data_IF_665819903313
#
_entry.id   IF_665819903313
#
_cell.length_a   1.000
_cell.length_b   1.000
_cell.length_c   1.000
_cell.angle_alpha   90.00
_cell.angle_beta   90.00
_cell.angle_gamma   90.00
#
_symmetry.space_group_name_H-M   'P 1'
#
loop_
_entity.id
_entity.type
_entity.pdbx_description
1 polymer ?
#
# COMPACT_ATOMS: atom_id res chain seq x y z
N UNK A 1 -55.22 -5.34 25.46
CA UNK A 1 -54.85 -6.22 24.46
C UNK A 1 -54.62 -6.42 23.08
N UNK A 2 -54.25 -4.96 22.51
CA UNK A 2 -53.79 -4.79 21.29
C UNK A 2 -52.25 -4.63 21.31
N UNK A 3 -51.80 -3.75 22.29
CA UNK A 3 -50.45 -3.61 23.08
C UNK A 3 -49.01 -5.04 23.37
N UNK A 4 -50.16 -5.99 24.23
CA UNK A 4 -49.93 -7.39 24.46
C UNK A 4 -49.49 -7.78 23.24
N UNK A 5 -50.64 -8.07 22.20
CA UNK A 5 -50.39 -8.79 21.19
C UNK A 5 -49.49 -8.25 20.04
N UNK A 6 -48.91 -7.19 19.64
CA UNK A 6 -47.87 -6.31 19.63
C UNK A 6 -46.36 -7.01 19.91
N UNK A 7 -46.45 -6.79 21.24
CA UNK A 7 -45.42 -7.16 21.89
C UNK A 7 -45.07 -8.95 21.87
N UNK A 8 -45.95 -9.39 22.11
CA UNK A 8 -46.00 -11.12 21.71
C UNK A 8 -45.32 -11.36 20.22
N UNK A 9 -46.12 -10.53 18.94
CA UNK A 9 -45.96 -10.18 17.78
C UNK A 9 -44.32 -10.24 17.35
N UNK A 10 -43.73 -9.23 18.20
CA UNK A 10 -42.47 -8.77 18.07
C UNK A 10 -41.19 -9.54 18.41
N UNK A 11 -41.97 -10.24 19.73
CA UNK A 11 -40.79 -11.46 20.21
C UNK A 11 -40.98 -12.54 19.53
N UNK A 12 -42.22 -13.36 19.03
CA UNK A 12 -42.18 -14.40 18.05
C UNK A 12 -41.38 -13.87 16.48
N UNK A 13 -41.23 -12.91 15.91
CA UNK A 13 -40.54 -11.94 15.01
C UNK A 13 -39.10 -12.12 14.92
N UNK A 14 -38.82 -11.92 16.41
CA UNK A 14 -37.13 -11.39 16.80
C UNK A 14 -36.54 -12.96 16.95
N UNK A 15 -37.57 -14.13 17.57
CA UNK A 15 -37.21 -15.02 17.81
C UNK A 15 -37.15 -15.89 16.20
N UNK A 16 -37.80 -15.70 15.55
CA UNK A 16 -37.60 -16.56 13.98
C UNK A 16 -36.59 -15.54 13.34
N UNK A 17 -35.72 -14.50 13.44
CA UNK A 17 -35.14 -13.78 12.93
C UNK A 17 -33.87 -14.73 13.38
N UNK A 18 -33.42 -14.81 14.72
CA UNK A 18 -32.64 -15.16 15.17
C UNK A 18 -32.40 -16.66 15.18
N UNK A 19 -32.84 -17.91 15.06
CA UNK A 19 -33.33 -19.31 14.85
C UNK A 19 -32.76 -19.12 12.96
N UNK A 20 -33.34 -18.37 12.05
CA UNK A 20 -32.72 -18.48 10.84
C UNK A 20 -31.45 -17.91 10.56
N UNK A 21 -31.08 -16.84 11.28
CA UNK A 21 -29.45 -16.94 11.70
C UNK A 21 -28.60 -18.05 11.97
N UNK A 22 -29.09 -18.66 12.72
CA UNK A 22 -28.28 -19.67 13.49
C UNK A 22 -28.58 -20.49 11.95
N UNK A 23 -29.18 -21.07 11.99
CA UNK A 23 -29.61 -22.23 10.44
C UNK A 23 -28.30 -21.47 8.94
N UNK A 24 -28.13 -20.62 8.94
CA UNK A 24 -27.85 -20.00 8.25
C UNK A 24 -26.63 -20.11 8.28
N UNK A 25 -26.29 -19.60 9.78
CA UNK A 25 -24.21 -19.62 10.26
C UNK A 25 -24.01 -21.34 10.50
N UNK A 26 -25.07 -22.17 10.49
CA UNK A 26 -24.69 -24.00 10.56
C UNK A 26 -24.25 -24.03 9.04
N UNK A 27 -24.97 -23.62 8.08
CA UNK A 27 -25.15 -24.11 6.73
C UNK A 27 -23.89 -23.67 6.04
N UNK A 28 -23.14 -22.22 6.19
CA UNK A 28 -21.96 -21.36 6.18
C UNK A 28 -20.46 -21.82 6.69
N UNK A 29 -21.09 -21.85 8.10
CA UNK A 29 -19.70 -21.85 8.67
C UNK A 29 -19.36 -23.08 9.13
N UNK A 30 -20.35 -24.25 9.79
CA UNK A 30 -20.65 -25.18 10.52
C UNK A 30 -21.04 -24.93 11.76
N UNK A 31 -21.30 -26.37 12.71
CA UNK A 31 -21.90 -25.99 14.09
C UNK A 31 -21.24 -25.70 15.18
N UNK A 32 -19.87 -25.61 15.30
CA UNK A 32 -19.16 -25.14 16.46
C UNK A 32 -19.30 -23.65 15.95
N UNK A 33 -18.55 -22.91 14.75
CA UNK A 33 -19.16 -21.59 15.06
C UNK A 33 -20.02 -21.07 15.20
N UNK A 34 -21.46 -21.47 14.59
CA UNK A 34 -22.89 -21.13 14.75
C UNK A 34 -22.98 -20.82 16.62
N UNK A 35 -22.41 -22.52 17.53
CA UNK A 35 -23.03 -22.49 18.25
C UNK A 35 -21.83 -20.99 19.35
N UNK A 36 -21.00 -21.09 18.92
CA UNK A 36 -20.03 -19.66 19.97
C UNK A 36 -20.78 -18.54 19.38
N UNK A 37 -21.34 -18.39 18.29
CA UNK A 37 -21.68 -16.92 17.91
C UNK A 37 -23.36 -16.79 18.93
N UNK A 38 -24.14 -17.46 18.95
CA UNK A 38 -25.28 -17.72 19.54
C UNK A 38 -24.71 -17.71 21.46
N UNK A 39 -23.80 -18.09 21.79
CA UNK A 39 -23.44 -18.28 23.49
C UNK A 39 -22.97 -16.66 23.51
N UNK A 40 -22.10 -15.86 23.20
CA UNK A 40 -21.78 -14.52 22.77
C UNK A 40 -23.49 -13.78 22.35
N UNK A 41 -24.22 -14.23 21.97
CA UNK A 41 -25.93 -13.23 22.04
C UNK A 41 -26.60 -13.46 23.01
N UNK A 42 -26.51 -14.80 23.67
CA UNK A 42 -27.36 -14.94 24.87
C UNK A 42 -26.37 -14.47 25.90
N UNK A 43 -25.46 -14.41 25.95
CA UNK A 43 -24.61 -13.86 27.16
C UNK A 43 -24.77 -12.24 27.39
N UNK A 44 -25.24 -11.37 26.55
CA UNK A 44 -25.70 -10.08 26.53
C UNK A 44 -27.28 -9.91 27.21
N UNK A 45 -27.71 -11.12 27.20
CA UNK A 45 -28.90 -10.93 27.40
C UNK A 45 -30.21 -10.72 28.77
N UNK A 46 -28.23 -11.11 30.11
CA UNK A 46 -29.20 -11.18 31.17
C UNK A 46 -28.28 -10.13 32.19
N UNK A 47 -29.63 -9.09 32.36
CA UNK A 47 -29.33 -7.90 33.29
C UNK A 47 -29.43 -8.65 35.16
N UNK A 48 -28.41 -8.40 35.69
CA UNK A 48 -28.48 -8.89 37.25
C UNK A 48 -29.18 -7.74 37.51
N UNK A 49 -30.28 -8.02 38.60
CA UNK A 49 -31.35 -7.80 39.66
C UNK A 49 -30.43 -6.92 40.87
N UNK A 50 -30.57 -5.63 41.04
CA UNK A 50 -30.52 -4.84 42.34
C UNK A 50 -29.85 -5.67 43.52
N UNK A 51 -28.97 -4.24 43.79
CA UNK A 51 -28.87 -3.79 45.19
C UNK A 51 -27.49 -4.29 46.25
N UNK A 52 -26.43 -3.95 45.80
CA UNK A 52 -25.57 -3.74 46.97
C UNK A 52 -24.49 -2.22 46.84
N UNK A 53 -24.64 -1.13 47.72
CA UNK A 53 -23.59 0.22 47.35
C UNK A 53 -22.38 -0.62 48.30
N UNK A 54 -21.43 -0.48 46.77
CA UNK A 54 -19.52 -0.38 47.91
C UNK A 54 -18.99 0.40 46.50
N UNK A 55 -18.48 1.69 46.95
CA UNK A 55 -17.90 2.62 45.83
C UNK A 55 -17.35 1.57 45.20
N UNK A 56 -17.14 1.69 43.46
CA UNK A 56 -16.50 0.94 43.31
C UNK A 56 -15.61 2.10 42.33
N UNK A 57 -14.31 2.21 42.29
CA UNK A 57 -13.49 2.56 41.48
C UNK A 57 -13.73 2.60 39.95
N UNK A 58 -14.56 3.81 39.20
CA UNK A 58 -14.32 3.64 38.06
C UNK A 58 -13.04 3.03 37.59
N UNK A 59 -12.77 2.03 37.09
CA UNK A 59 -11.57 1.35 36.03
C UNK A 59 -12.52 2.20 34.73
N UNK A 60 -11.99 3.19 34.35
CA UNK A 60 -12.29 3.38 32.77
C UNK A 60 -11.67 2.65 32.11
N UNK A 61 -12.20 1.42 31.75
CA UNK A 61 -12.05 0.74 30.21
C UNK A 61 -11.54 1.86 29.24
N UNK A 62 -10.02 1.89 28.93
CA UNK A 62 -9.18 2.36 27.81
C UNK A 62 -10.58 2.26 26.61
N UNK A 63 -10.67 2.20 26.26
CA UNK A 63 -11.33 2.35 24.20
C UNK A 63 -10.23 2.26 24.04
N UNK A 64 -9.59 0.81 23.26
CA UNK A 64 -8.75 0.80 22.05
C UNK A 64 -8.98 1.70 20.97
N UNK A 65 -8.21 2.98 20.78
CA UNK A 65 -8.60 3.97 19.97
C UNK A 65 -8.21 3.25 18.64
N UNK A 66 -9.21 3.09 17.76
CA UNK A 66 -9.65 2.74 16.51
C UNK A 66 -8.00 2.98 15.47
N UNK A 67 -7.36 2.14 14.92
CA UNK A 67 -6.39 2.59 14.78
C UNK A 67 -6.30 2.17 13.00
N UNK A 68 -6.05 2.79 12.14
CA UNK A 68 -5.82 2.28 10.57
C UNK A 68 -3.97 1.91 10.09
N UNK A 69 -3.54 0.91 9.38
CA UNK A 69 -2.10 0.85 8.98
C UNK A 69 -2.33 1.31 7.31
N UNK A 70 -1.49 1.98 6.60
CA UNK A 70 -1.01 1.44 5.48
C UNK A 70 0.21 1.81 5.29
N UNK A 71 0.44 0.65 4.58
CA UNK A 71 1.66 0.52 3.71
C UNK A 71 2.15 0.86 2.43
N UNK A 72 3.27 1.04 2.83
CA UNK A 72 4.01 1.68 1.24
C UNK A 72 5.25 0.82 1.11
N UNK A 73 4.99 0.52 0.06
CA UNK A 73 6.52 -0.24 -0.41
C UNK A 73 7.27 0.02 -1.86
N UNK A 74 8.33 0.30 -2.11
CA UNK A 74 9.15 0.78 -3.36
C UNK A 74 8.49 0.02 -4.58
N UNK A 75 9.68 0.23 -5.36
CA UNK A 75 9.28 -0.01 -7.20
C UNK A 75 9.06 -1.37 -7.17
N UNK A 76 7.90 -2.12 -7.74
CA UNK A 76 7.53 -3.28 -8.14
C UNK A 76 7.76 -3.28 -9.60
N UNK A 77 9.19 -3.50 -9.88
CA UNK A 77 8.99 -3.87 -11.48
C UNK A 77 9.19 -5.56 -11.83
N UNK A 78 7.74 -6.44 -11.88
CA UNK A 78 6.88 -7.21 -11.62
C UNK A 78 6.99 -8.06 -13.14
N UNK A 79 8.56 -8.03 -13.81
CA UNK A 79 9.09 -8.15 -15.38
C UNK A 79 10.49 -8.52 -15.23
N UNK A 80 10.60 -9.08 -16.70
CA UNK A 80 11.69 -8.75 -17.22
C UNK A 80 12.37 -8.38 -17.90
N UNK A 81 13.31 -8.01 -17.97
CA UNK A 81 13.79 -6.64 -19.09
C UNK A 81 13.38 -7.67 -20.31
N UNK A 82 13.50 -6.69 -21.66
CA UNK A 82 13.30 -6.91 -22.98
C UNK A 82 14.59 -8.22 -23.65
N UNK A 83 15.96 -7.96 -22.76
CA UNK A 83 16.93 -8.81 -22.94
C UNK A 83 16.90 -9.85 -22.10
N UNK A 84 16.03 -10.35 -21.37
CA UNK A 84 16.08 -11.73 -20.64
C UNK A 84 14.98 -12.03 -20.07
N UNK A 85 14.63 -13.43 -19.89
CA UNK A 85 13.44 -13.66 -18.97
C UNK A 85 13.71 -14.08 -17.40
N UNK A 86 14.34 -13.74 -16.72
CA UNK A 86 14.89 -14.17 -15.59
C UNK A 86 13.63 -14.11 -14.33
N UNK A 87 13.23 -13.12 -14.64
CA UNK A 87 12.13 -12.86 -13.57
C UNK A 87 10.64 -13.69 -13.94
N UNK A 88 10.50 -13.83 -15.07
CA UNK A 88 9.28 -14.54 -15.62
C UNK A 88 9.96 -16.12 -15.59
N UNK A 89 10.93 -16.35 -15.58
CA UNK A 89 11.71 -17.74 -15.03
C UNK A 89 11.67 -17.94 -13.78
N UNK A 90 11.74 -17.72 -12.81
CA UNK A 90 12.00 -17.32 -11.48
C UNK A 90 10.35 -17.48 -10.88
N UNK A 91 9.61 -16.25 -11.79
CA UNK A 91 8.25 -16.69 -10.80
C UNK A 91 7.58 -18.11 -11.43
N UNK A 92 8.06 -18.09 -12.75
CA UNK A 92 7.16 -19.55 -12.75
C UNK A 92 5.76 -19.94 -12.95
N UNK A 93 4.69 -18.83 -12.94
CA UNK A 93 3.51 -19.47 -12.88
C UNK A 93 3.09 -19.53 -11.15
N UNK A 94 3.51 -18.95 -10.31
CA UNK A 94 3.59 -19.12 -8.91
C UNK A 94 3.82 -17.59 -8.94
N UNK A 95 2.57 -17.38 -8.30
CA UNK A 95 2.11 -15.50 -8.52
C UNK A 95 2.65 -15.30 -6.75
N UNK A 96 2.60 -16.32 -5.73
CA UNK A 96 2.92 -15.84 -4.73
C UNK A 96 4.29 -15.60 -4.27
N UNK A 97 5.34 -16.03 -5.42
CA UNK A 97 6.52 -16.19 -5.25
C UNK A 97 7.60 -14.58 -4.83
N UNK A 98 7.35 -13.70 -5.43
CA UNK A 98 8.27 -12.63 -5.23
C UNK A 98 7.84 -12.19 -3.65
N UNK A 99 6.22 -12.21 -3.15
CA UNK A 99 6.15 -11.47 -2.14
C UNK A 99 6.13 -12.63 -0.83
N UNK A 100 6.21 -13.69 -0.88
CA UNK A 100 6.29 -14.79 -0.17
C UNK A 100 6.85 -14.68 1.41
N UNK A 101 8.04 -13.63 1.15
CA UNK A 101 8.38 -13.56 2.90
C UNK A 101 7.84 -12.11 3.30
N UNK A 102 7.19 -11.65 2.65
CA UNK A 102 6.33 -10.46 3.36
C UNK A 102 5.07 -10.44 3.28
N UNK A 103 4.53 -11.35 2.52
CA UNK A 103 3.10 -11.43 2.40
C UNK A 103 2.11 -11.45 3.68
N UNK A 104 2.98 -11.72 5.09
CA UNK A 104 1.93 -12.12 6.05
C UNK A 104 1.97 -10.39 6.61
N UNK A 105 3.62 -9.78 6.05
CA UNK A 105 3.12 -8.30 7.04
C UNK A 105 1.63 -7.54 5.74
N UNK A 106 1.90 -7.48 4.72
CA UNK A 106 1.49 -6.81 3.94
C UNK A 106 -0.88 -7.35 4.20
N UNK A 107 -0.54 -8.26 4.10
CA UNK A 107 -1.96 -9.11 4.73
C UNK A 107 -2.58 -8.57 6.27
N UNK A 108 -1.61 -7.97 6.99
CA UNK A 108 -1.87 -7.69 8.18
C UNK A 108 -2.13 -6.40 8.05
N UNK A 109 -2.24 -5.47 7.31
CA UNK A 109 -2.11 -4.26 7.68
C UNK A 109 -3.63 -4.01 7.22
N UNK A 110 -3.86 -2.55 6.90
CA UNK A 110 -5.47 -2.52 5.77
C UNK A 110 -5.24 -2.05 4.82
N UNK A 111 -4.38 -1.72 4.39
CA UNK A 111 -4.00 -1.33 2.69
C UNK A 111 -2.53 -1.13 2.72
N UNK A 112 -2.07 -1.79 1.63
CA UNK A 112 -0.87 -1.70 0.89
C UNK A 112 -0.76 -0.87 -0.47
N UNK A 113 0.15 0.05 -0.54
CA UNK A 113 0.14 0.89 -1.99
C UNK A 113 1.81 1.06 -2.13
N UNK A 114 2.16 0.51 -3.23
CA UNK A 114 3.02 0.36 -4.57
C UNK A 114 3.45 1.15 -5.35
N UNK A 115 4.37 1.26 -6.05
CA UNK A 115 4.66 1.51 -7.68
C UNK A 115 4.86 0.59 -8.32
N UNK A 116 3.89 0.46 -9.38
CA UNK A 116 3.98 -0.71 -10.61
C UNK A 116 5.09 -0.09 -11.76
N UNK A 117 5.53 -0.61 -11.64
CA UNK A 117 7.02 -0.46 -12.97
C UNK A 117 7.53 -0.99 -13.59
N UNK A 118 5.84 -1.67 -14.70
CA UNK A 118 6.87 -2.60 -15.55
C UNK A 118 4.91 -2.35 -16.21
N UNK A 119 4.97 -3.27 -17.28
CA UNK A 119 4.21 -3.05 -18.55
C UNK A 119 3.62 -5.04 -18.85
N UNK A 120 2.41 -5.23 -18.69
CA UNK A 120 1.81 -6.50 -18.59
C UNK A 120 0.89 -6.63 -19.60
N UNK A 121 1.11 -7.63 -20.74
CA UNK A 121 0.71 -7.73 -22.16
C UNK A 121 1.16 -9.07 -22.58
N UNK A 122 -0.07 -9.75 -22.73
CA UNK A 122 0.45 -10.82 -23.83
C UNK A 122 0.11 -10.77 -25.47
N UNK A 123 0.22 -9.34 -25.77
CA UNK A 123 0.59 -9.15 -27.29
C UNK A 123 2.27 -9.35 -27.85
N UNK A 124 1.94 -10.43 -28.72
CA UNK A 124 3.28 -10.69 -29.84
C UNK A 124 3.39 -9.46 -30.64
N UNK A 125 5.37 -9.05 -30.67
CA UNK A 125 6.03 -8.01 -31.56
C UNK A 125 5.61 -6.95 -30.58
N UNK A 126 5.06 -6.70 -29.73
CA UNK A 126 5.20 -5.54 -28.96
C UNK A 126 6.79 -4.97 -29.11
N UNK A 127 6.97 -3.87 -29.52
CA UNK A 127 8.60 -3.26 -29.98
C UNK A 127 8.53 -2.41 -28.40
N UNK A 128 9.14 -2.17 -28.03
CA UNK A 128 9.72 -0.52 -27.27
C UNK A 128 11.04 0.23 -28.13
N UNK A 129 11.03 1.29 -28.00
CA UNK A 129 12.49 2.00 -28.32
C UNK A 129 12.98 2.47 -27.39
N UNK A 130 12.61 2.33 -25.83
CA UNK A 130 13.70 2.17 -25.00
C UNK A 130 14.98 1.40 -24.96
N UNK A 131 15.96 1.76 -24.48
CA UNK A 131 17.06 1.00 -23.71
C UNK A 131 16.81 0.15 -22.69
N UNK A 132 15.45 0.40 -22.09
CA UNK A 132 14.88 -0.52 -20.40
C UNK A 132 13.70 -0.31 -20.74
N UNK A 133 13.12 -2.16 -21.00
CA UNK A 133 12.01 -1.83 -20.83
C UNK A 133 11.31 -3.36 -20.61
N UNK A 134 10.49 -3.30 -19.58
CA UNK A 134 10.06 -4.14 -18.82
C UNK A 134 8.59 -4.91 -19.01
N UNK A 135 8.59 -6.22 -19.51
CA UNK A 135 7.13 -6.41 -20.05
C UNK A 135 7.01 -7.89 -19.18
N UNK A 136 5.64 -8.41 -18.60
CA UNK A 136 5.35 -9.52 -18.58
C UNK A 136 4.21 -10.19 -18.98
N UNK A 137 3.43 -11.47 -18.44
CA UNK A 137 2.48 -11.58 -19.05
C UNK A 137 1.67 -11.03 -18.44
N UNK A 138 0.14 -10.92 -18.56
CA UNK A 138 -1.20 -10.33 -17.96
C UNK A 138 -1.11 -10.97 -17.20
N UNK A 139 -1.30 -11.77 -16.99
CA UNK A 139 -1.84 -12.75 -15.60
C UNK A 139 -0.53 -12.67 -14.24
N UNK A 140 0.40 -12.35 -14.60
CA UNK A 140 1.89 -11.51 -13.98
C UNK A 140 0.60 -10.47 -12.74
N UNK A 141 0.39 -9.86 -12.87
CA UNK A 141 -0.69 -8.94 -12.00
C UNK A 141 -1.43 -9.48 -10.98
N UNK A 142 -1.98 -10.95 -11.20
CA UNK A 142 -1.97 -11.52 -9.84
C UNK A 142 -1.13 -11.72 -8.86
N UNK A 143 0.18 -11.51 -8.93
CA UNK A 143 0.77 -11.30 -7.95
C UNK A 143 1.05 -9.95 -7.04
N UNK A 144 0.81 -9.17 -7.62
CA UNK A 144 -0.09 -7.93 -6.32
C UNK A 144 -1.41 -8.48 -5.38
N UNK A 145 -2.32 -8.53 -5.62
CA UNK A 145 -3.30 -9.26 -4.61
C UNK A 145 -3.11 -10.48 -3.89
N UNK A 146 -2.02 -10.95 -4.57
CA UNK A 146 -1.41 -12.58 -3.65
C UNK A 146 -0.69 -12.32 -2.58
N UNK A 147 0.49 -10.88 -3.10
CA UNK A 147 1.18 -10.46 -2.21
C UNK A 147 0.67 -9.62 -0.94
N UNK A 148 -0.74 -9.20 -1.33
CA UNK A 148 -1.04 -8.21 -0.09
C UNK A 148 -1.04 -6.18 -0.54
N UNK A 149 -0.88 -6.16 -2.15
CA UNK A 149 -1.05 -5.41 -2.36
C UNK A 149 -1.99 -4.98 -3.44
N UNK A 150 -3.03 -3.13 -1.96
CA UNK A 150 -4.45 -3.36 -2.82
C UNK A 150 -4.37 -1.95 -3.52
N UNK A 151 -3.60 -1.08 -3.85
CA UNK A 151 -3.44 -0.06 -5.12
C UNK A 151 -2.13 -0.36 -5.71
N UNK A 152 -1.84 -0.08 -6.53
CA UNK A 152 -0.58 0.77 -7.40
C UNK A 152 -0.63 1.78 -8.20
N UNK A 153 0.46 2.80 -7.93
CA UNK A 153 0.49 3.52 -9.17
C UNK A 153 1.14 3.59 -10.53
N UNK A 154 0.78 3.97 -11.75
CA UNK A 154 1.22 3.73 -13.03
C UNK A 154 1.80 4.62 -13.33
N UNK A 155 1.79 5.82 -12.42
CA UNK A 155 2.20 6.80 -12.71
C UNK A 155 3.83 6.99 -13.08
N UNK A 156 4.50 6.71 -14.09
CA UNK A 156 5.55 6.43 -13.66
C UNK A 156 6.56 6.29 -15.15
N UNK A 157 8.07 5.73 -15.35
CA UNK A 157 8.78 6.45 -16.84
C UNK A 157 8.87 5.05 -17.82
N UNK A 158 8.19 4.37 -17.14
CA UNK A 158 8.20 2.51 -17.87
C UNK A 158 6.59 2.36 -18.02
N UNK A 159 5.74 3.06 -17.92
CA UNK A 159 4.40 2.71 -17.45
C UNK A 159 4.01 2.85 -19.86
N UNK A 160 5.04 3.64 -20.19
CA UNK A 160 4.80 3.63 -21.36
C UNK A 160 5.56 3.06 -22.48
N UNK A 161 6.18 1.98 -22.07
CA UNK A 161 7.48 1.37 -22.75
C UNK A 161 6.92 0.47 -23.82
N UNK A 162 6.08 0.39 -23.90
CA UNK A 162 5.04 -0.15 -25.07
C UNK A 162 4.38 0.48 -25.69
N UNK A 163 4.28 1.76 -25.70
CA UNK A 163 3.30 2.89 -25.49
C UNK A 163 1.70 2.79 -25.24
N UNK A 164 0.50 3.00 -26.12
CA UNK A 164 -0.78 3.07 -25.85
C UNK A 164 -1.39 1.31 -25.82
N UNK A 165 -0.61 0.34 -26.58
CA UNK A 165 -0.97 -0.81 -26.76
C UNK A 165 -0.90 -1.53 -25.13
N UNK A 166 0.64 -1.18 -24.64
CA UNK A 166 1.17 -1.90 -23.14
C UNK A 166 0.68 -0.76 -22.49
N UNK A 167 0.11 0.25 -22.06
CA UNK A 167 -0.08 0.91 -21.14
C UNK A 167 -2.11 0.21 -21.00
N UNK A 168 -2.83 0.01 -21.72
CA UNK A 168 -4.05 -0.59 -22.34
C UNK A 168 -4.09 -1.55 -21.74
N UNK A 169 -3.37 -2.58 -22.37
CA UNK A 169 -3.45 -3.75 -21.54
C UNK A 169 -3.06 -4.39 -20.39
N UNK A 170 -1.75 -3.40 -19.64
CA UNK A 170 -1.68 -3.18 -17.89
C UNK A 170 -2.80 -2.83 -17.17
N UNK A 171 -3.77 -2.14 -17.78
CA UNK A 171 -4.73 -1.37 -17.00
C UNK A 171 -5.91 -2.38 -17.23
N UNK A 172 -6.08 -3.44 -17.86
CA UNK A 172 -7.02 -4.44 -18.19
C UNK A 172 -6.55 -5.52 -17.33
N UNK A 173 -5.07 -6.07 -16.70
CA UNK A 173 -4.60 -6.88 -16.94
C UNK A 173 -4.80 -6.86 -14.97
N UNK A 174 -4.75 -5.24 -14.39
CA UNK A 174 -5.16 -5.09 -12.99
C UNK A 174 -6.21 -5.06 -12.77
N UNK A 175 -7.54 -4.56 -13.30
CA UNK A 175 -9.11 -4.35 -13.51
C UNK A 175 -9.38 -6.04 -13.53
N UNK A 176 -8.61 -6.88 -14.37
CA UNK A 176 -9.25 -8.59 -14.30
C UNK A 176 -8.47 -9.16 -12.73
N UNK A 177 -7.34 -8.38 -12.44
CA UNK A 177 -6.71 -8.92 -10.93
C UNK A 177 -7.69 -8.70 -10.05
N UNK A 178 -8.49 -6.96 -9.77
CA UNK A 178 -9.47 -6.37 -8.93
C UNK A 178 -8.06 -5.88 -8.39
N UNK A 179 -7.02 -4.94 -8.64
CA UNK A 179 -6.25 -4.45 -8.37
C UNK A 179 -6.20 -2.70 -8.56
N UNK A 180 -7.08 -1.98 -8.01
CA UNK A 180 -7.26 -0.83 -8.17
C UNK A 180 -5.61 0.14 -8.62
N UNK A 181 -5.98 1.30 -9.96
CA UNK A 181 -4.54 1.80 -9.77
C UNK A 181 -4.91 3.22 -10.80
N UNK A 182 -3.80 3.75 -10.82
CA UNK A 182 -4.01 4.88 -11.64
C UNK A 182 -2.55 5.43 -12.20
N UNK A 183 -3.12 5.93 -13.04
CA UNK A 183 -1.76 6.87 -14.12
C UNK A 183 -1.39 7.97 -13.85
N UNK A 184 -0.44 8.66 -14.45
CA UNK A 184 0.02 10.02 -14.50
C UNK A 184 -1.45 10.97 -14.65
N UNK A 185 -0.96 11.65 -13.48
CA UNK A 185 -2.03 13.16 -13.10
C UNK A 185 -3.60 12.53 -12.99
N UNK A 186 -3.64 10.94 -12.09
CA UNK A 186 -5.32 10.50 -11.69
C UNK A 186 -5.38 10.40 -10.44
N UNK A 187 -6.76 10.91 -10.22
CA UNK A 187 -6.66 10.22 -8.83
C UNK A 187 -7.70 9.50 -8.82
N UNK A 188 -7.65 8.92 -7.25
CA UNK A 188 -8.50 7.65 -7.08
C UNK A 188 -8.99 7.68 -5.76
N UNK A 189 -10.47 7.87 -4.75
CA UNK A 189 -10.88 7.88 -3.59
C UNK A 189 -11.73 6.62 -2.94
N UNK A 190 -10.96 5.93 -2.30
CA UNK A 190 -11.69 4.33 -1.80
C UNK A 190 -12.40 5.01 -0.53
N UNK A 191 -12.85 3.86 0.31
CA UNK A 191 -13.75 4.19 1.80
C UNK A 191 -12.85 2.59 2.54
N UNK A 192 -12.64 3.24 3.69
CA UNK A 192 -11.41 2.45 4.94
C UNK A 192 -12.65 2.70 6.16
N UNK A 193 -13.42 1.71 5.93
CA UNK A 193 -14.41 1.58 7.33
C UNK A 193 -14.96 3.04 7.80
N UNK A 194 -15.46 3.72 6.72
CA UNK A 194 -16.51 4.87 6.80
C UNK A 194 -15.47 6.48 6.26
N UNK A 195 -13.85 6.16 6.69
CA UNK A 195 -13.25 7.42 6.26
C UNK A 195 -12.59 7.14 4.42
N UNK A 196 -12.89 8.61 4.08
CA UNK A 196 -12.58 8.17 2.49
C UNK A 196 -10.81 9.13 2.56
N UNK A 197 -10.36 8.12 1.97
CA UNK A 197 -8.84 8.15 1.33
C UNK A 197 -9.07 8.97 -0.06
N UNK A 198 -7.82 9.87 -0.25
CA UNK A 198 -7.61 10.10 -1.05
C UNK A 198 -6.57 9.90 -1.72
N UNK A 199 -6.09 9.31 -3.06
CA UNK A 199 -4.57 9.09 -3.64
C UNK A 199 -4.41 10.26 -4.92
N UNK A 200 -3.51 10.48 -5.20
CA UNK A 200 -3.32 11.32 -6.00
C UNK A 200 -1.88 10.45 -6.79
N UNK A 201 -1.86 10.40 -7.98
CA UNK A 201 -0.86 9.83 -8.88
C UNK A 201 -0.06 10.67 -9.61
N UNK A 202 0.97 10.99 -9.95
CA UNK A 202 2.28 11.89 -11.03
C UNK A 202 3.19 11.42 -11.23
N UNK A 203 3.67 11.80 -12.29
CA UNK A 203 4.80 12.05 -12.71
C UNK A 203 5.23 12.60 -13.47
N UNK A 204 4.27 13.32 -14.72
CA UNK A 204 4.93 14.42 -15.73
C UNK A 204 6.20 14.55 -15.93
N UNK A 205 7.13 13.80 -16.39
CA UNK A 205 8.06 13.86 -16.48
C UNK A 205 9.15 13.65 -15.89
N UNK A 206 9.40 13.62 -14.10
CA UNK A 206 9.44 13.88 -13.25
C UNK A 206 9.37 14.53 -12.34
N UNK A 207 8.87 15.81 -13.42
CA UNK A 207 8.45 17.62 -12.57
C UNK A 207 6.90 17.43 -12.21
N UNK A 208 5.94 17.28 -11.44
CA UNK A 208 5.22 17.16 -10.87
C UNK A 208 5.34 18.99 -10.46
N UNK A 209 4.13 19.69 -10.62
CA UNK A 209 4.03 21.11 -10.76
C UNK A 209 2.96 21.37 -9.30
N UNK A 210 3.39 22.70 -8.73
CA UNK A 210 1.53 23.39 -8.28
C UNK A 210 0.78 22.89 -8.40
N UNK A 211 0.31 23.63 -9.61
CA UNK A 211 -0.97 23.67 -9.91
C UNK A 211 -1.45 22.08 -10.26
N UNK A 212 -0.43 21.14 -10.40
CA UNK A 212 -1.34 20.17 -10.80
C UNK A 212 -1.67 19.29 -9.24
N UNK A 213 -0.24 19.97 -8.28
CA UNK A 213 -0.58 18.99 -7.31
C UNK A 213 -2.16 19.55 -6.11
N UNK A 214 -2.44 21.12 -6.82
CA UNK A 214 -3.13 21.86 -6.02
C UNK A 214 -4.12 21.54 -6.59
N UNK A 215 -4.73 21.20 -7.74
CA UNK A 215 -6.04 21.18 -8.25
C UNK A 215 -6.28 19.45 -8.22
N UNK A 216 -5.48 18.69 -7.72
CA UNK A 216 -5.53 17.06 -7.62
C UNK A 216 -6.14 17.21 -6.09
N UNK A 217 -5.60 17.44 -5.09
CA UNK A 217 -5.95 17.89 -3.61
C UNK A 217 -6.93 18.15 -3.44
N UNK A 218 -7.21 19.35 -3.91
CA UNK A 218 -8.77 20.11 -4.19
C UNK A 218 -9.84 19.59 -4.01
N UNK A 219 -9.35 18.38 -5.72
CA UNK A 219 -10.60 17.56 -6.26
C UNK A 219 -11.05 16.86 -5.28
N UNK A 220 -10.58 15.72 -4.38
CA UNK A 220 -10.24 14.81 -3.64
C UNK A 220 -10.53 15.24 -2.52
N UNK A 221 -10.41 16.52 -2.19
CA UNK A 221 -10.94 17.18 -0.73
C UNK A 221 -12.57 17.58 -1.13
N UNK A 222 -12.65 17.85 -2.01
CA UNK A 222 -14.29 18.37 -2.92
C UNK A 222 -15.22 17.48 -3.08
N UNK A 223 -14.73 15.38 -2.96
CA UNK A 223 -14.94 15.02 -3.38
C UNK A 223 -14.85 13.92 -1.70
N UNK A 224 -14.89 14.51 -0.55
CA UNK A 224 -14.63 14.33 0.93
C UNK A 224 -13.94 13.56 1.30
N UNK A 225 -12.48 13.59 0.31
CA UNK A 225 -11.12 12.50 1.24
C UNK A 225 -10.97 13.33 2.82
N UNK A 226 -11.06 13.02 3.86
CA UNK A 226 -10.34 12.92 5.38
C UNK A 226 -9.43 12.51 5.34
N UNK A 227 -8.20 12.34 4.30
CA UNK A 227 -6.67 11.56 4.51
C UNK A 227 -6.77 11.64 2.40
N UNK A 228 -5.23 12.22 2.28
CA UNK A 228 -4.91 12.18 1.32
C UNK A 228 -3.46 11.73 1.09
N UNK A 229 -3.15 10.96 0.18
CA UNK A 229 -1.83 10.62 -0.15
C UNK A 229 -1.65 11.17 -1.36
N UNK A 230 -0.08 11.48 -1.68
CA UNK A 230 0.16 12.02 -3.10
C UNK A 230 1.49 11.15 -3.51
N UNK A 231 1.04 10.19 -4.49
CA UNK A 231 2.37 9.55 -4.85
C UNK A 231 3.02 9.43 -5.75
N UNK A 232 4.00 10.22 -6.25
CA UNK A 232 4.98 10.53 -7.44
C UNK A 232 6.14 9.35 -7.39
N UNK A 233 6.56 9.86 -8.65
CA UNK A 233 7.62 9.00 -9.24
C UNK A 233 8.68 10.24 -10.02
N UNK A 234 9.74 10.57 -9.45
CA UNK A 234 10.33 11.95 -9.33
C UNK A 234 11.94 11.73 -8.78
N UNK A 235 12.28 12.66 -9.09
CA UNK A 235 14.43 12.26 -8.41
C UNK A 235 15.17 11.71 -9.57
N UNK A 236 16.52 11.59 -9.09
CA UNK A 236 17.49 10.85 -10.26
C UNK A 236 18.05 9.56 -9.37
N UNK A 237 17.54 8.40 -10.51
CA UNK A 237 18.08 7.36 -10.09
C UNK A 237 19.53 7.13 -9.77
N UNK A 238 20.02 6.09 -8.34
CA UNK A 238 21.17 6.08 -7.53
C UNK A 238 21.35 7.28 -6.77
N UNK A 239 20.48 8.14 -6.67
CA UNK A 239 20.67 9.62 -5.76
C UNK A 239 20.17 9.16 -4.36
N UNK A 240 21.30 9.19 -3.34
CA UNK A 240 20.86 9.05 -1.74
C UNK A 240 20.45 10.76 -1.98
N UNK A 241 20.84 11.99 -2.17
CA UNK A 241 20.33 13.57 -2.00
C UNK A 241 18.62 13.56 -2.80
N UNK A 242 18.43 14.42 -2.34
CA UNK A 242 16.68 14.65 -2.90
C UNK A 242 17.70 16.04 -4.07
N UNK A 243 16.45 15.72 -4.62
CA UNK A 243 16.77 17.09 -5.77
C UNK A 243 15.72 18.08 -5.36
N UNK A 244 15.72 19.52 -5.96
CA UNK A 244 15.08 20.91 -5.40
C UNK A 244 13.71 20.80 -5.63
N UNK A 245 13.28 19.82 -6.88
CA UNK A 245 11.95 19.55 -7.14
C UNK A 245 11.37 18.70 -6.06
N UNK A 246 11.76 17.33 -5.62
CA UNK A 246 11.37 16.92 -4.63
C UNK A 246 11.17 17.11 -3.47
N UNK A 247 11.96 18.24 -2.99
CA UNK A 247 12.06 19.07 -1.60
C UNK A 247 10.90 20.06 -1.72
N UNK A 248 10.53 20.59 -2.60
CA UNK A 248 9.66 21.80 -2.89
C UNK A 248 8.73 21.09 -3.12
N UNK A 249 8.41 20.55 -4.10
CA UNK A 249 6.86 19.55 -4.32
C UNK A 249 6.32 18.86 -3.14
N UNK A 250 7.26 18.31 -2.85
CA UNK A 250 6.89 17.16 -1.12
C UNK A 250 6.09 18.58 -0.07
N UNK A 251 6.81 19.26 0.16
CA UNK A 251 6.71 20.64 1.33
C UNK A 251 5.25 21.14 0.45
N UNK A 252 5.46 21.49 -0.64
CA UNK A 252 4.42 22.31 -1.48
C UNK A 252 3.04 21.19 -1.16
N UNK A 253 3.16 20.14 -1.16
CA UNK A 253 1.60 19.22 -1.58
C UNK A 253 1.38 19.16 0.13
N UNK A 254 2.21 18.86 0.92
CA UNK A 254 1.46 19.17 2.98
C UNK A 254 0.78 20.58 2.73
N UNK A 255 1.70 21.42 2.95
CA UNK A 255 0.56 22.73 2.53
C UNK A 255 -0.19 23.07 1.82
N UNK A 256 -0.75 21.96 0.84
CA UNK A 256 -1.57 22.27 0.06
C UNK A 256 -3.00 21.39 1.06
N UNK A 257 -2.48 20.18 1.91
CA UNK A 257 -2.95 18.92 2.63
C UNK A 257 -2.98 17.97 2.20
N UNK A 258 -1.71 17.50 1.38
CA UNK A 258 -1.61 15.66 1.34
C UNK A 258 -0.95 15.52 3.06
N UNK A 259 -1.44 14.14 3.60
CA UNK A 259 -1.12 14.02 4.83
C UNK A 259 -0.48 12.84 4.34
N UNK A 260 0.47 11.91 3.44
CA UNK A 260 1.31 11.62 3.08
C UNK A 260 1.95 11.67 1.41
N UNK A 261 3.07 11.90 1.70
CA UNK A 261 4.24 12.06 0.32
C UNK A 261 4.61 10.73 -0.09
N UNK A 262 4.55 10.47 -1.22
CA UNK A 262 4.89 9.11 -1.56
C UNK A 262 5.45 8.86 -2.84
N UNK A 263 6.82 8.57 -2.63
CA UNK A 263 7.59 8.98 -3.46
C UNK A 263 8.71 7.51 -4.01
N UNK A 264 8.89 7.46 -5.65
CA UNK A 264 9.35 6.22 -6.21
C UNK A 264 10.73 7.43 -7.44
N UNK A 265 11.11 5.83 -7.76
CA UNK A 265 11.68 6.39 -8.89
C UNK A 265 13.73 6.04 -8.48
N UNK A 266 14.33 7.03 -7.74
CA UNK A 266 14.94 6.59 -7.45
C UNK A 266 15.89 5.19 -7.24
N UNK A 267 15.17 4.52 -7.52
CA UNK A 267 15.36 2.80 -7.33
C UNK A 267 16.61 2.78 -5.56
N UNK A 268 16.86 3.94 -5.00
CA UNK A 268 17.50 3.31 -3.68
C UNK A 268 16.33 4.34 -2.60
N UNK A 269 16.90 4.23 -1.41
CA UNK A 269 16.06 4.35 -0.47
C UNK A 269 16.16 6.15 0.10
N UNK A 270 16.15 7.15 -0.04
CA UNK A 270 16.10 8.63 0.17
C UNK A 270 15.21 8.53 2.08
N UNK A 271 15.18 9.87 2.71
CA UNK A 271 15.10 10.23 3.32
C UNK A 271 13.34 9.88 3.96
N UNK A 272 12.65 9.45 5.07
CA UNK A 272 11.89 10.18 5.81
C UNK A 272 11.77 11.92 6.03
N UNK A 273 10.92 12.56 6.19
CA UNK A 273 10.72 13.35 7.04
C UNK A 273 9.06 14.02 7.59
N UNK A 274 9.01 13.98 8.38
CA UNK A 274 8.03 14.40 9.39
C UNK A 274 7.99 15.67 9.42
N UNK A 275 6.92 16.57 8.44
CA UNK A 275 6.43 17.75 8.09
C UNK A 275 5.56 18.42 8.26
N UNK A 276 5.14 19.43 9.67
CA UNK A 276 4.04 19.31 10.15
C UNK A 276 3.17 18.00 10.73
N UNK A 277 1.78 17.99 10.09
CA UNK A 277 1.30 16.60 10.99
C UNK A 277 1.23 15.81 9.35
N UNK A 278 2.73 15.69 8.59
CA UNK A 278 2.22 14.61 7.55
C UNK A 278 3.13 13.91 7.33
N UNK A 279 3.32 12.93 6.74
CA UNK A 279 4.79 12.07 6.24
C UNK A 279 4.81 12.34 4.96
N UNK A 280 6.62 12.76 4.59
CA UNK A 280 6.82 12.09 3.94
C UNK A 280 8.06 11.41 3.28
N UNK A 281 7.69 10.48 2.83
CA UNK A 281 8.72 8.98 1.96
C UNK A 281 9.34 9.17 0.77
N UNK A 282 10.25 10.10 0.36
CA UNK A 282 11.17 10.88 -0.69
C UNK A 282 11.19 9.36 -1.72
N UNK A 283 11.74 8.53 -0.81
CA UNK A 283 11.83 7.25 -2.04
C UNK A 283 11.26 6.05 -1.62
N UNK A 284 10.76 5.07 -1.55
CA UNK A 284 11.03 3.81 -1.13
C UNK A 284 12.02 2.71 -1.97
N UNK A 285 12.63 3.47 -3.07
CA UNK A 285 14.05 2.48 -3.78
C UNK A 285 12.99 1.28 -4.01
N UNK A 286 13.76 0.31 -4.68
CA UNK A 286 13.81 -1.37 -5.61
C UNK A 286 12.96 -2.22 -4.00
N UNK A 287 11.50 -2.82 -4.40
CA UNK A 287 11.17 -3.88 -3.96
C UNK A 287 10.94 -5.19 -4.07
N UNK A 288 10.28 -5.51 -5.02
CA UNK A 288 10.35 -6.69 -5.85
C UNK A 288 10.62 -6.65 -7.57
N UNK A 289 12.09 -6.15 -7.76
CA UNK A 289 12.91 -5.41 -8.80
C UNK A 289 13.51 -6.43 -9.95
N UNK A 290 12.16 -6.99 -10.73
CA UNK A 290 12.87 -7.76 -12.15
C UNK A 290 13.86 -7.30 -12.92
N UNK A 291 13.40 -6.05 -13.07
CA UNK A 291 14.56 -5.14 -14.04
C UNK A 291 16.13 -5.82 -14.10
N UNK A 292 16.33 -5.93 -13.05
CA UNK A 292 18.69 -6.15 -12.79
C UNK A 292 18.50 -7.74 -12.00
N UNK A 293 19.15 -8.48 -12.52
CA UNK A 293 19.66 -9.59 -11.28
C UNK A 293 20.89 -9.18 -10.54
N UNK A 294 20.95 -8.21 -10.84
CA UNK A 294 22.80 -7.80 -9.69
C UNK A 294 22.44 -6.42 -8.92
N UNK A 295 21.25 -5.62 -8.51
CA UNK A 295 21.16 -4.52 -8.32
C UNK A 295 22.19 -4.11 -7.28
N UNK A 296 22.65 -2.57 -7.86
CA UNK A 296 23.76 -2.22 -6.29
C UNK A 296 23.54 -1.43 -5.38
N UNK A 297 22.14 -1.22 -5.05
CA UNK A 297 21.53 -1.12 -4.02
C UNK A 297 20.50 -2.41 -3.77
N UNK A 298 20.96 -3.29 -2.62
CA UNK A 298 19.42 -4.34 -2.23
C UNK A 298 18.84 -3.65 -0.73
N UNK A 299 19.17 -2.53 -0.35
CA UNK A 299 18.29 -2.00 0.72
C UNK A 299 16.88 -1.35 -0.18
N UNK A 300 15.71 -1.78 1.03
CA UNK A 300 14.80 -1.56 0.70
C UNK A 300 13.62 -1.49 2.22
N UNK A 301 12.34 -1.11 1.96
CA UNK A 301 11.63 -1.10 3.15
C UNK A 301 10.01 -1.75 3.43
N UNK A 302 9.16 -1.75 4.31
CA UNK A 302 7.90 -1.35 4.40
C UNK A 302 8.40 -0.42 5.08
N UNK A 303 7.43 0.76 4.92
CA UNK A 303 6.95 1.54 5.66
C UNK A 303 5.39 2.01 6.14
N UNK A 304 5.09 1.55 7.37
CA UNK A 304 3.81 1.56 8.00
C UNK A 304 3.12 2.53 8.77
N UNK A 305 2.45 3.53 7.49
CA UNK A 305 1.89 5.01 8.59
C UNK A 305 0.21 4.42 9.25
N UNK A 306 1.02 4.48 10.50
CA UNK A 306 -0.88 4.45 11.65
C UNK A 306 -1.36 5.43 11.43
N UNK A 307 -2.86 5.53 11.61
CA UNK A 307 -3.70 6.42 11.28
C UNK A 307 -4.61 6.35 12.18
N UNK A 308 -5.10 7.58 12.99
CA UNK A 308 -5.84 7.73 14.38
C UNK A 308 -6.89 8.67 14.00
N UNK A 309 -8.27 8.31 14.57
CA UNK A 309 -8.89 9.45 14.34
C UNK A 309 -8.91 10.68 14.82
N UNK A 310 -8.71 11.97 13.88
CA UNK A 310 -8.29 12.98 14.79
C UNK A 310 -9.65 13.75 15.49
N UNK A 311 -9.70 14.92 15.50
CA UNK A 311 -11.08 16.12 15.27
C UNK A 311 -12.45 15.63 14.23
N UNK A 312 -13.24 15.14 14.40
CA UNK A 312 -14.09 15.24 13.42
C UNK A 312 -14.08 13.93 12.78
N UNK A 313 -14.05 13.70 11.62
CA UNK A 313 -14.12 12.47 10.83
C UNK A 313 -12.47 12.18 10.57
N UNK A 314 -11.94 13.44 10.55
CA UNK A 314 -10.93 13.52 9.78
C UNK A 314 -9.80 12.29 10.19
N UNK A 315 -8.46 11.47 9.81
CA UNK A 315 -7.53 10.55 10.07
C UNK A 315 -6.10 11.64 10.06
N UNK A 316 -5.64 11.08 10.73
CA UNK A 316 -4.24 11.76 11.60
C UNK A 316 -3.04 10.62 11.29
N UNK A 317 -2.20 10.66 10.93
CA UNK A 317 -0.69 10.37 10.82
C UNK A 317 0.08 9.85 12.28
N UNK A 318 -0.42 8.93 13.11
CA UNK A 318 -0.04 9.19 14.71
C UNK A 318 1.51 8.62 15.01
N UNK A 319 2.05 7.42 14.07
CA UNK A 319 3.07 6.98 14.16
C UNK A 319 3.35 6.24 12.65
N UNK A 320 4.71 6.46 12.35
CA UNK A 320 5.32 5.28 11.74
C UNK A 320 6.20 4.05 11.84
N UNK A 321 6.10 3.50 11.90
CA UNK A 321 6.99 2.15 11.89
C UNK A 321 7.71 1.71 10.58
N UNK A 322 9.11 1.37 10.47
CA UNK A 322 9.23 0.90 9.46
C UNK A 322 10.25 -0.57 10.00
N UNK A 323 10.07 -1.27 8.96
CA UNK A 323 10.28 -2.50 9.08
C UNK A 323 11.62 -2.45 7.51
N UNK A 324 12.78 -2.84 7.73
CA UNK A 324 13.86 -2.30 7.10
C UNK A 324 14.16 -3.88 6.46
N UNK A 325 14.61 -4.10 4.96
CA UNK A 325 13.99 -5.39 4.18
C UNK A 325 15.61 -5.47 2.95
N UNK A 326 15.79 -6.55 2.69
CA UNK A 326 16.87 -6.90 1.44
C UNK A 326 15.26 -7.06 0.18
N UNK A 327 15.85 -6.66 -1.24
CA UNK A 327 14.53 -6.80 -1.70
C UNK A 327 15.09 -8.42 -2.51
N UNK A 328 15.94 -9.10 -1.71
CA UNK A 328 16.48 -10.24 -2.47
C UNK A 328 16.54 -10.83 -1.22
N UNK A 329 16.09 -12.76 -1.36
CA UNK A 329 16.31 -13.21 -0.12
C UNK A 329 17.39 -14.16 -0.27
N UNK A 330 18.23 -13.92 -0.74
CA UNK A 330 19.65 -14.56 -1.52
C UNK A 330 20.78 -13.32 -1.14
N UNK A 331 21.62 -13.88 -0.45
CA UNK A 331 23.17 -12.96 -0.87
C UNK A 331 23.68 -13.05 -2.22
N UNK A 332 23.61 -13.96 -2.88
CA UNK A 332 24.33 -13.70 -4.50
C UNK A 332 23.30 -12.41 -5.58
N UNK A 333 22.73 -13.77 -6.78
CA UNK A 333 21.55 -12.91 -7.84
C UNK A 333 20.40 -12.62 -7.10
N UNK A 334 19.99 -11.77 -7.49
CA UNK A 334 18.43 -11.10 -7.29
C UNK A 334 17.58 -12.44 -7.58
N UNK A 335 16.60 -13.09 -6.43
CA UNK A 335 16.03 -13.79 -6.63
C UNK A 335 14.34 -12.96 -6.50
N UNK A 336 14.52 -11.76 -6.20
CA UNK A 336 13.00 -10.92 -6.21
C UNK A 336 12.33 -11.11 -5.18
N UNK A 337 12.52 -11.67 -4.51
CA UNK A 337 11.74 -11.84 -3.14
C UNK A 337 12.45 -10.88 -1.97
N UNK A 338 12.10 -10.05 -1.76
CA UNK A 338 12.08 -9.40 -0.54
C UNK A 338 11.77 -10.34 0.90
N UNK A 339 12.73 -9.19 1.69
CA UNK A 339 12.65 -9.76 2.98
C UNK A 339 13.26 -9.23 4.14
N UNK A 340 12.48 -8.86 5.31
CA UNK A 340 13.09 -8.51 5.98
C UNK A 340 14.67 -8.62 6.51
N UNK A 341 15.27 -7.62 7.34
CA UNK A 341 16.73 -7.76 7.88
C UNK A 341 15.92 -8.24 9.31
N UNK A 342 17.08 -8.86 10.33
CA UNK A 342 17.12 -9.39 11.32
C UNK A 342 17.37 -7.88 12.40
N UNK A 343 16.94 -7.51 13.24
CA UNK A 343 17.08 -5.96 14.14
C UNK A 343 18.22 -6.22 14.81
N UNK A 344 18.97 -5.36 14.84
CA UNK A 344 20.43 -5.21 15.19
C UNK A 344 21.42 -5.65 14.33
N UNK A 345 21.13 -5.92 13.05
CA UNK A 345 21.98 -6.69 11.70
C UNK A 345 22.69 -4.86 11.46
N UNK A 346 24.04 -5.19 11.03
CA UNK A 346 24.52 -3.56 10.03
C UNK A 346 23.62 -3.39 9.05
N UNK A 347 23.02 -4.11 8.18
CA UNK A 347 22.14 -3.93 7.27
C UNK A 347 20.65 -3.56 7.73
N UNK A 348 20.32 -3.51 8.88
CA UNK A 348 18.97 -3.11 9.24
C UNK A 348 19.18 -1.61 9.72
N UNK A 349 20.57 -1.24 10.25
CA UNK A 349 20.96 -0.44 10.69
C UNK A 349 21.25 0.93 9.71
N UNK A 350 22.11 0.15 8.26
CA UNK A 350 22.07 0.70 7.35
C UNK A 350 20.80 0.91 6.89
N UNK A 351 19.97 0.24 6.49
CA UNK A 351 18.31 1.04 6.35
C UNK A 351 17.94 2.28 6.71
N UNK A 352 17.71 1.84 7.99
CA UNK A 352 17.50 2.99 8.65
C UNK A 352 18.34 4.59 9.13
N UNK A 353 19.45 4.46 8.25
CA UNK A 353 20.35 5.66 8.20
C UNK A 353 19.86 5.79 6.75
N UNK A 354 19.93 5.42 6.06
CA UNK A 354 19.19 5.91 4.97
C UNK A 354 17.85 6.64 5.22
N UNK A 355 16.89 6.12 5.53
CA UNK A 355 15.63 6.52 6.15
C UNK A 355 15.66 7.60 6.99
N UNK A 356 16.47 8.24 7.52
CA UNK A 356 16.50 8.99 8.53
C UNK A 356 17.50 10.01 7.97
N UNK A 357 18.20 9.08 6.92
CA UNK A 357 18.73 10.71 6.31
C UNK A 357 20.65 10.65 7.03
N UNK A 358 20.88 10.13 7.38
CA UNK A 358 22.25 10.14 8.14
C UNK A 358 23.44 9.23 7.74
N UNK A 359 23.08 8.44 6.09
CA UNK A 359 23.83 7.81 5.57
C UNK A 359 24.59 8.55 4.69
N UNK A 360 26.19 8.31 5.27
CA UNK A 360 27.19 8.83 3.89
C UNK A 360 27.88 8.04 3.07
N UNK A 361 26.55 7.22 2.37
CA UNK A 361 27.56 6.17 1.19
C UNK A 361 27.77 7.40 -0.12
N UNK A 362 28.76 6.96 -0.93
CA UNK A 362 28.05 7.61 -2.44
C UNK A 362 26.72 7.28 -3.25
N UNK A 363 26.36 8.20 -3.56
CA UNK A 363 25.53 7.81 -4.78
C UNK A 363 25.50 6.84 -6.11
N UNK A 364 24.74 6.32 -6.11
CA UNK A 364 24.62 4.90 -7.08
C UNK A 364 24.48 5.93 -8.76
N UNK A 365 24.35 6.73 -8.91
CA UNK A 365 23.90 7.91 -10.09
C UNK A 365 24.99 7.11 -11.52
N UNK A 366 24.02 7.23 -12.60
CA UNK A 366 24.97 6.49 -13.69
C UNK A 366 24.66 7.49 -14.55
N UNK A 367 25.78 8.05 -15.57
CA UNK A 367 25.58 8.80 -16.65
C UNK A 367 25.36 8.14 -17.84
N UNK A 368 23.79 8.63 -18.26
CA UNK A 368 23.92 7.52 -19.39
C UNK A 368 23.94 8.44 -20.93
N UNK A 369 24.56 9.33 -20.47
CA UNK A 369 24.83 10.61 -21.65
C UNK A 369 25.91 9.60 -22.72
N UNK A 370 26.51 8.93 -22.07
CA UNK A 370 27.65 7.91 -23.05
C UNK A 370 27.15 6.49 -23.43
N UNK A 371 25.57 6.34 -23.10
CA UNK A 371 25.43 4.50 -23.81
C UNK A 371 24.83 5.30 -24.72
N UNK A 372 25.47 4.99 -26.18
CA UNK A 372 24.75 4.84 -27.45
C UNK A 372 25.04 3.85 -28.45
#
# INVERSE_FOLDING_TARGET
MKTVLRVISMIVLTLGIIVLGYIMCVRLFGVDTASRLFEVTMQESEEPSSADTAAEEEEAEETEALHWTISFVGDCTLASSQYNNDFINKVNGDYNYPFKNVADILKADDYTIANLECTFSDRVGLVSDGTFAFKAPSDYARILPAGGIDFVTTANNHRDDFADNGRVDTDVALDIAGVPHRGDNETYLFNMDGHKIGIYCCYNHLSPTEEMVKTAIDQLKEQGASFVICAFHWGVEGSYQLTEVQDHIAHYAVEQGADVVFGSHPHVLQKIEKYEDSVILYSMGNFSFGGNTSPRDRDTAIVQVVLTEGEGTDLVASDVQIIPCCLSSTDGVNDYCPKPYAKGTAEYDRVLSKLNGTFEGPDLTVDYSNIG
#
